data_IF_214721511846
#
_entry.id   IF_214721511846
#
_cell.length_a   1.000
_cell.length_b   1.000
_cell.length_c   1.000
_cell.angle_alpha   90.00
_cell.angle_beta   90.00
_cell.angle_gamma   90.00
#
_symmetry.space_group_name_H-M   'P 1'
#
loop_
_entity.id
_entity.type
_entity.pdbx_description
1 polymer ?
#
# COMPACT_ATOMS: atom_id res chain seq x y z
N UNK A 1 -8.51 18.48 28.20
CA UNK A 1 -7.94 17.35 27.37
C UNK A 1 -7.94 16.40 26.19
N UNK A 2 -7.10 17.01 25.70
CA UNK A 2 -6.08 16.09 24.25
C UNK A 2 -6.60 14.50 24.28
N UNK A 3 -7.73 13.85 24.16
CA UNK A 3 -7.51 12.49 23.82
C UNK A 3 -6.56 11.88 23.04
N UNK A 4 -5.33 11.67 23.25
CA UNK A 4 -4.23 10.72 22.42
C UNK A 4 -4.66 9.66 21.76
N UNK A 5 -5.59 9.83 21.46
CA UNK A 5 -6.41 8.34 20.93
C UNK A 5 -5.52 7.87 19.47
N UNK A 6 -4.08 6.99 20.07
CA UNK A 6 -3.57 6.51 18.75
C UNK A 6 -4.20 6.24 17.62
N UNK A 7 -4.58 6.91 16.33
CA UNK A 7 -5.27 6.79 15.15
C UNK A 7 -3.72 5.22 15.45
N UNK A 8 -4.05 4.01 14.99
CA UNK A 8 -3.67 3.32 13.99
C UNK A 8 -3.76 3.66 12.73
N UNK A 9 -3.27 3.87 12.36
CA UNK A 9 -3.39 4.63 10.92
C UNK A 9 -3.54 3.35 9.87
N UNK A 10 -4.62 3.00 9.26
CA UNK A 10 -4.41 2.21 8.20
C UNK A 10 -3.30 2.54 7.09
N UNK A 11 -2.41 1.73 7.56
CA UNK A 11 -1.69 2.04 6.14
C UNK A 11 -2.04 1.20 4.81
N UNK A 12 -3.12 0.63 5.04
CA UNK A 12 -3.25 0.40 3.58
C UNK A 12 -4.26 1.23 3.20
N UNK A 13 -5.19 1.88 3.20
CA UNK A 13 -5.83 3.56 2.96
C UNK A 13 -4.64 4.51 2.34
N UNK A 14 -3.98 4.64 2.81
CA UNK A 14 -2.52 5.54 2.56
C UNK A 14 -1.79 4.75 1.31
N UNK A 15 -1.89 3.75 1.22
CA UNK A 15 -1.39 2.66 -0.29
C UNK A 15 -2.37 2.76 -1.29
N UNK A 16 -3.48 2.74 -0.82
CA UNK A 16 -4.25 2.70 -1.80
C UNK A 16 -4.60 4.41 -2.44
N UNK A 17 -4.70 5.42 -1.51
CA UNK A 17 -4.54 6.88 -1.72
C UNK A 17 -3.52 6.80 -2.95
N UNK A 18 -2.21 6.75 -2.72
CA UNK A 18 -0.89 6.34 -3.50
C UNK A 18 -1.34 5.92 -4.80
N UNK A 19 -1.81 4.86 -4.60
CA UNK A 19 -2.17 4.12 -6.23
C UNK A 19 -2.84 5.07 -7.14
N UNK A 20 -4.15 5.50 -5.85
CA UNK A 20 -5.24 6.38 -7.52
C UNK A 20 -4.64 7.36 -7.46
N UNK A 21 -3.78 8.10 -6.52
CA UNK A 21 -2.72 9.73 -6.42
C UNK A 21 -1.83 9.52 -8.14
N UNK A 22 -1.41 8.24 -8.05
CA UNK A 22 -0.19 8.29 -9.36
C UNK A 22 -1.02 7.82 -10.59
N UNK A 23 -2.33 7.12 -10.95
CA UNK A 23 -2.49 6.48 -11.55
C UNK A 23 -2.53 4.74 -12.10
N UNK A 24 -1.62 4.30 -10.54
CA UNK A 24 -1.31 3.01 -11.06
C UNK A 24 -2.45 2.11 -10.46
N UNK A 25 -2.44 1.01 -10.98
CA UNK A 25 -3.60 -0.74 -10.84
C UNK A 25 -3.17 -0.71 -9.19
N UNK A 26 -3.98 -1.23 -8.27
CA UNK A 26 -4.18 -1.79 -6.82
C UNK A 26 -4.43 -3.38 -7.13
N UNK A 27 -4.22 -3.98 -6.49
CA UNK A 27 -4.78 -5.28 -6.28
C UNK A 27 -4.32 -6.19 -4.83
N UNK A 28 -5.39 -6.25 -4.55
CA UNK A 28 -5.04 -6.99 -2.71
C UNK A 28 -5.04 -8.15 -2.96
N UNK A 29 -4.28 -8.68 -2.21
CA UNK A 29 -4.59 -10.53 -1.94
C UNK A 29 -5.74 -10.54 -0.70
N UNK A 30 -6.46 -11.27 -0.64
CA UNK A 30 -7.82 -11.79 -0.40
C UNK A 30 -7.74 -11.53 1.38
N UNK A 31 -6.54 -11.83 1.94
CA UNK A 31 -6.48 -11.37 3.32
C UNK A 31 -5.97 -10.12 3.96
N UNK A 32 -5.94 -9.19 2.68
CA UNK A 32 -5.53 -7.55 2.97
C UNK A 32 -4.01 -7.83 3.66
N UNK A 33 -3.32 -8.52 3.51
CA UNK A 33 -2.00 -8.61 4.18
C UNK A 33 -0.80 -8.50 3.06
N UNK A 34 -1.44 -8.34 1.48
CA UNK A 34 -0.09 -7.60 0.72
C UNK A 34 -1.15 -6.97 -0.40
N UNK A 35 -0.48 -5.91 -1.29
CA UNK A 35 -1.24 -5.43 -1.75
C UNK A 35 -0.02 -5.17 -3.36
N UNK A 36 -0.01 -5.65 -4.50
CA UNK A 36 0.81 -5.48 -5.60
C UNK A 36 -0.12 -3.75 -6.80
N UNK A 37 0.68 -2.81 -6.49
CA UNK A 37 0.96 -1.80 -7.42
C UNK A 37 1.34 -2.07 -8.48
N UNK A 38 1.07 -1.53 -9.80
CA UNK A 38 1.42 -1.83 -11.15
C UNK A 38 1.37 -0.03 -11.67
N UNK A 39 2.38 0.30 -12.13
CA UNK A 39 2.52 1.36 -13.17
C UNK A 39 1.55 0.66 -14.50
N UNK A 40 0.77 1.31 -14.97
CA UNK A 40 0.31 0.66 -16.51
C UNK A 40 1.02 1.60 -17.54
N UNK A 41 1.74 2.40 -17.33
CA UNK A 41 2.71 3.27 -18.49
C UNK A 41 4.08 2.81 -18.61
N UNK A 42 4.48 2.50 -17.65
CA UNK A 42 5.80 1.84 -17.69
C UNK A 42 6.42 0.26 -17.40
N UNK A 43 5.12 -0.43 -16.96
CA UNK A 43 5.21 -1.72 -16.04
C UNK A 43 5.80 -2.00 -14.60
N UNK A 44 6.62 -0.92 -14.59
CA UNK A 44 6.68 -1.11 -13.22
C UNK A 44 5.81 -0.94 -12.13
N UNK A 45 6.42 -2.22 -10.96
CA UNK A 45 5.40 -2.21 -9.89
C UNK A 45 6.24 -2.53 -8.54
N UNK A 46 5.19 -2.50 -7.49
CA UNK A 46 5.55 -2.12 -6.18
C UNK A 46 4.62 -3.49 -5.68
N UNK A 47 5.06 -4.16 -4.56
CA UNK A 47 4.48 -5.15 -3.41
C UNK A 47 4.94 -4.58 -1.93
N UNK A 48 3.61 -3.92 -1.56
CA UNK A 48 3.63 -3.82 0.12
C UNK A 48 2.98 -4.78 0.71
N UNK A 49 3.75 -5.35 2.30
CA UNK A 49 3.45 -6.49 3.11
C UNK A 49 3.14 -5.38 4.24
N UNK A 50 1.58 -6.04 5.11
CA UNK A 50 1.05 -5.30 6.01
C UNK A 50 0.69 -6.55 7.06
N UNK A 51 0.86 -6.21 8.71
CA UNK A 51 0.68 -6.57 9.69
C UNK A 51 -0.81 -6.85 9.72
N UNK A 52 -1.48 -7.88 11.00
CA UNK A 52 -2.37 -7.56 11.39
C UNK A 52 -2.86 -6.81 11.70
N UNK A 53 -2.30 -5.60 12.42
CA UNK A 53 -2.38 -4.06 12.76
C UNK A 53 -2.70 -3.09 11.89
N UNK A 54 -2.97 -3.69 10.15
CA UNK A 54 -2.73 -2.92 9.44
C UNK A 54 -1.24 -2.31 8.95
N UNK A 55 -0.13 -2.44 9.90
CA UNK A 55 0.80 -1.79 9.51
C UNK A 55 1.36 -1.90 8.73
N UNK A 56 2.25 -1.26 7.41
CA UNK A 56 3.08 -2.04 6.69
C UNK A 56 4.45 -2.17 6.83
N UNK A 57 5.08 -3.29 7.06
CA UNK A 57 5.89 -4.42 7.02
C UNK A 57 6.90 -4.21 6.19
N UNK A 58 6.55 -4.17 4.91
CA UNK A 58 7.48 -4.55 3.86
C UNK A 58 6.97 -3.84 2.62
N UNK A 59 8.25 -2.90 1.73
CA UNK A 59 7.96 -2.65 0.40
C UNK A 59 9.14 -2.99 -0.46
N UNK A 60 8.92 -3.72 -1.72
CA UNK A 60 9.65 -4.29 -2.63
C UNK A 60 9.54 -3.57 -3.85
N UNK A 61 10.13 -3.05 -4.85
CA UNK A 61 9.70 -2.61 -6.18
C UNK A 61 10.33 -3.31 -7.12
N UNK A 62 9.64 -2.95 -8.20
CA UNK A 62 10.38 -3.83 -9.35
C UNK A 62 10.64 -2.63 -10.97
N UNK A 63 11.82 -2.16 -10.97
CA UNK A 63 11.54 -1.05 -12.13
C UNK A 63 11.76 -1.66 -13.48
N UNK A 64 11.53 -1.37 -14.10
CA UNK A 64 11.83 -2.04 -15.61
C UNK A 64 12.18 -0.09 -16.28
N UNK A 65 13.49 -0.24 -16.55
CA UNK A 65 14.27 0.40 -17.65
C UNK A 65 13.94 0.27 -18.90
#
# INVERSE_FOLDING_TARGET
>A
MVLGARITEDHRTAVHGLATMSGWTIHWAADWGRAELTDPTTGNSATTEFDQCARLTSLRGSLRL
#
